data_IF_568636779326
#
_entry.id   IF_568636779326
#
_cell.length_a   1.000
_cell.length_b   1.000
_cell.length_c   1.000
_cell.angle_alpha   90.00
_cell.angle_beta   90.00
_cell.angle_gamma   90.00
#
_symmetry.space_group_name_H-M   'P 1'
#
loop_
_entity.id
_entity.type
_entity.pdbx_description
1 polymer ?
#
# COMPACT_ATOMS: atom_id res chain seq x y z
N UNK A 1 12.93 41.35 -25.43
CA UNK A 1 12.28 40.60 -25.37
C UNK A 1 12.24 38.59 -25.60
N UNK A 2 13.03 37.93 -25.54
CA UNK A 2 12.68 36.44 -25.76
C UNK A 2 11.52 35.85 -24.92
N UNK A 3 10.59 35.41 -25.71
CA UNK A 3 9.49 34.98 -25.44
C UNK A 3 9.61 33.42 -25.02
N UNK A 4 9.29 32.97 -23.87
CA UNK A 4 9.86 31.57 -23.08
C UNK A 4 8.63 30.27 -24.03
N UNK A 5 9.59 29.36 -24.81
CA UNK A 5 9.27 28.14 -25.27
C UNK A 5 8.35 27.52 -24.09
N UNK A 6 7.08 27.86 -23.91
CA UNK A 6 6.96 26.64 -22.72
C UNK A 6 6.43 25.47 -23.14
N UNK A 7 6.88 24.28 -23.26
CA UNK A 7 6.52 22.84 -23.62
C UNK A 7 4.91 22.92 -23.28
N UNK A 8 3.78 22.61 -24.30
CA UNK A 8 2.86 21.81 -24.29
C UNK A 8 3.01 20.96 -23.24
N UNK A 9 2.44 20.32 -22.29
CA UNK A 9 2.20 19.29 -21.60
C UNK A 9 1.41 18.57 -22.50
N UNK A 10 1.73 17.16 -22.82
CA UNK A 10 1.34 16.43 -23.79
C UNK A 10 -0.22 16.17 -22.71
N UNK A 11 -1.13 15.81 -23.80
CA UNK A 11 -2.49 15.37 -23.07
C UNK A 11 -2.16 13.76 -23.18
N UNK A 12 -2.38 13.24 -21.47
CA UNK A 12 -2.34 11.61 -21.33
C UNK A 12 -3.38 11.19 -22.20
N UNK A 13 -2.95 9.86 -22.67
CA UNK A 13 -3.91 9.14 -23.80
C UNK A 13 -5.35 8.49 -23.04
N UNK A 14 -6.31 9.15 -23.61
CA UNK A 14 -7.72 9.08 -22.94
C UNK A 14 -7.71 7.62 -22.25
N UNK A 15 -7.08 6.15 -22.71
CA UNK A 15 -7.13 5.11 -22.35
C UNK A 15 -6.79 4.32 -20.86
N UNK A 16 -5.86 5.50 -20.79
CA UNK A 16 -5.13 5.28 -19.54
C UNK A 16 -5.44 5.42 -18.12
N UNK A 17 -6.77 5.56 -17.65
CA UNK A 17 -7.62 5.89 -16.94
C UNK A 17 -8.59 5.51 -16.07
N UNK A 18 -8.73 3.81 -17.24
CA UNK A 18 -10.48 3.05 -17.01
C UNK A 18 -9.90 2.09 -16.56
N UNK A 19 -10.54 1.37 -15.37
CA UNK A 19 -10.27 0.33 -14.47
C UNK A 19 -10.99 -0.76 -15.51
N UNK A 20 -10.26 -2.07 -15.67
CA UNK A 20 -10.90 -3.41 -16.36
C UNK A 20 -11.90 -3.96 -16.09
N UNK A 21 -12.55 -4.10 -16.81
CA UNK A 21 -14.15 -5.16 -16.29
C UNK A 21 -13.40 -6.22 -15.66
N UNK A 22 -12.21 -7.00 -15.73
CA UNK A 22 -11.38 -8.14 -15.43
C UNK A 22 -11.29 -7.53 -13.59
N UNK A 23 -10.48 -6.23 -13.56
CA UNK A 23 -10.37 -5.69 -12.15
C UNK A 23 -11.31 -5.78 -11.22
N UNK A 24 -12.73 -5.61 -11.64
CA UNK A 24 -14.08 -5.56 -10.90
C UNK A 24 -14.36 -7.08 -10.15
N UNK A 25 -14.07 -8.15 -10.98
CA UNK A 25 -14.19 -9.49 -10.97
C UNK A 25 -12.78 -9.79 -10.03
N UNK A 26 -11.90 -9.06 -10.13
CA UNK A 26 -10.67 -9.26 -9.12
C UNK A 26 -11.02 -8.69 -8.02
N UNK A 27 -11.85 -7.57 -7.42
CA UNK A 27 -12.32 -6.83 -6.33
C UNK A 27 -13.34 -7.78 -5.37
N UNK A 28 -13.92 -8.25 -6.23
CA UNK A 28 -15.04 -8.77 -5.53
C UNK A 28 -14.23 -10.31 -4.93
N UNK A 29 -13.07 -11.06 -5.99
CA UNK A 29 -12.45 -12.41 -5.17
C UNK A 29 -12.09 -11.84 -3.94
N UNK A 30 -11.09 -11.24 -3.92
CA UNK A 30 -10.48 -10.47 -2.64
C UNK A 30 -10.78 -9.92 -1.54
N UNK A 31 -12.42 -9.40 -1.74
CA UNK A 31 -13.34 -8.81 -0.63
C UNK A 31 -13.58 -9.84 -0.32
N UNK A 32 -13.97 -11.44 -1.34
CA UNK A 32 -14.72 -12.60 -0.92
C UNK A 32 -13.15 -13.32 0.48
N UNK A 33 -12.09 -13.05 -0.15
CA UNK A 33 -11.17 -13.55 0.58
C UNK A 33 -11.11 -13.37 1.92
N UNK A 34 -11.11 -11.96 1.65
CA UNK A 34 -10.97 -11.12 3.33
C UNK A 34 -12.08 -11.44 4.00
N UNK A 35 -13.27 -11.28 3.45
CA UNK A 35 -14.30 -11.69 4.80
C UNK A 35 -14.56 -13.00 5.24
N UNK A 36 -13.49 -14.49 4.14
CA UNK A 36 -12.91 -15.35 4.93
C UNK A 36 -12.55 -15.23 5.66
N UNK A 37 -11.50 -14.73 5.68
CA UNK A 37 -10.20 -14.51 6.80
C UNK A 37 -10.59 -13.77 7.69
N UNK A 38 -11.74 -12.64 8.21
CA UNK A 38 -12.26 -12.32 8.49
C UNK A 38 -11.33 -10.52 8.69
N UNK A 39 -10.72 -10.60 7.82
CA UNK A 39 -10.25 -8.92 7.78
C UNK A 39 -10.85 -7.93 7.54
N UNK A 40 -11.64 -8.17 6.63
CA UNK A 40 -12.53 -6.55 5.76
C UNK A 40 -12.78 -5.79 6.69
N UNK A 41 -13.85 -5.85 8.27
CA UNK A 41 -14.83 -5.14 8.40
C UNK A 41 -14.22 -4.27 10.32
N UNK A 42 -12.34 -4.99 10.01
CA UNK A 42 -11.67 -4.53 10.89
C UNK A 42 -11.04 -3.42 10.91
N UNK A 43 -10.42 -2.53 11.34
CA UNK A 43 -9.16 -1.13 11.48
C UNK A 43 -8.04 -2.04 10.73
N UNK A 44 -6.97 -2.06 10.05
CA UNK A 44 -6.04 -2.00 10.07
C UNK A 44 -5.05 -0.91 10.11
N UNK A 45 -3.96 -1.58 10.71
CA UNK A 45 -2.97 -0.45 10.65
C UNK A 45 -1.39 -1.24 9.52
N UNK A 46 -1.02 -0.31 9.11
CA UNK A 46 -0.61 -0.51 7.86
C UNK A 46 1.29 -0.16 7.99
N UNK A 47 2.31 -1.16 8.29
CA UNK A 47 3.26 -1.10 8.75
C UNK A 47 4.25 -1.16 7.23
N UNK A 48 4.60 -0.30 7.04
CA UNK A 48 5.61 -0.02 5.93
C UNK A 48 7.27 -0.06 6.53
N UNK A 49 8.48 0.13 5.85
CA UNK A 49 9.63 -0.33 5.74
C UNK A 49 10.51 0.97 6.15
N UNK A 50 9.89 2.25 6.26
CA UNK A 50 11.08 3.53 6.95
C UNK A 50 11.75 2.93 8.21
N UNK A 51 12.61 3.56 8.47
CA UNK A 51 13.75 3.13 9.93
C UNK A 51 12.91 4.11 10.73
N UNK A 52 12.91 3.36 11.51
CA UNK A 52 12.24 4.25 12.92
C UNK A 52 10.95 4.94 12.86
N UNK A 53 9.72 3.62 12.42
CA UNK A 53 8.24 4.44 12.48
C UNK A 53 8.18 4.84 13.87
N UNK A 54 7.05 6.14 13.75
CA UNK A 54 6.37 5.87 15.26
C UNK A 54 4.91 5.34 15.17
N UNK A 55 5.43 4.57 16.74
CA UNK A 55 4.43 3.52 16.55
C UNK A 55 3.24 4.02 17.37
N UNK A 56 2.25 3.63 17.13
CA UNK A 56 0.68 4.14 18.15
C UNK A 56 1.11 3.66 19.84
N UNK A 57 0.67 4.74 20.45
CA UNK A 57 0.39 4.30 21.93
C UNK A 57 -0.89 3.06 21.98
N UNK A 58 -1.77 3.52 21.23
CA UNK A 58 -3.09 2.51 21.33
C UNK A 58 -3.37 2.64 19.80
N UNK A 59 -3.62 1.35 19.56
CA UNK A 59 -4.62 1.08 18.12
C UNK A 59 -6.42 0.57 18.79
N UNK A 60 -7.15 0.51 17.59
CA UNK A 60 -8.18 0.14 18.08
C UNK A 60 -8.39 -1.26 18.28
N UNK A 61 -9.40 -1.66 19.26
CA UNK A 61 -9.70 -3.50 19.35
C UNK A 61 -9.99 -4.01 18.05
N UNK A 62 -9.37 -4.97 18.36
CA UNK A 62 -9.34 -6.26 17.27
C UNK A 62 -8.79 -5.26 16.15
N UNK A 63 -7.49 -4.71 15.95
CA UNK A 63 -6.78 -4.07 14.92
C UNK A 63 -6.27 -5.48 13.99
N UNK A 64 -6.32 -5.44 12.81
CA UNK A 64 -5.45 -6.13 11.54
C UNK A 64 -4.20 -5.48 11.23
N UNK A 65 -3.14 -6.19 11.47
CA UNK A 65 -1.77 -5.92 11.40
C UNK A 65 -1.18 -6.50 10.08
N UNK A 66 -1.19 -5.13 9.07
CA UNK A 66 -1.17 -5.10 7.48
C UNK A 66 0.74 -5.06 7.85
N UNK A 67 1.31 -5.50 6.85
CA UNK A 67 2.79 -5.72 6.90
C UNK A 67 3.29 -5.65 5.49
N UNK A 68 3.94 -4.49 4.65
CA UNK A 68 4.59 -4.49 3.40
C UNK A 68 5.90 -5.09 3.70
N UNK A 69 6.07 -6.14 2.50
CA UNK A 69 7.94 -6.81 2.61
C UNK A 69 7.68 -7.08 4.28
N UNK A 70 9.10 -6.80 4.31
CA UNK A 70 9.96 -7.35 5.42
C UNK A 70 9.82 -6.12 7.05
N UNK A 71 8.87 -5.51 6.70
CA UNK A 71 8.27 -4.86 7.70
C UNK A 71 7.94 -5.28 9.08
N UNK A 72 7.43 -7.04 9.30
CA UNK A 72 6.87 -7.83 10.06
C UNK A 72 8.50 -7.73 10.53
N UNK A 73 9.53 -7.39 10.55
CA UNK A 73 11.41 -7.64 11.41
C UNK A 73 11.16 -6.19 12.42
N UNK A 74 10.82 -5.28 11.44
CA UNK A 74 10.60 -3.94 11.88
C UNK A 74 9.15 -3.95 13.63
N UNK A 75 8.13 -4.86 12.79
CA UNK A 75 7.62 -5.51 13.96
C UNK A 75 7.86 -5.91 15.24
N UNK A 76 8.62 -6.95 15.13
CA UNK A 76 9.26 -7.90 15.79
C UNK A 76 9.87 -7.03 17.09
N UNK A 77 10.45 -5.92 16.38
CA UNK A 77 12.01 -4.98 17.37
C UNK A 77 10.50 -3.94 17.91
N UNK A 78 9.91 -3.84 17.84
CA UNK A 78 8.86 -2.56 18.32
C UNK A 78 8.02 -3.46 19.15
N UNK A 79 7.89 -4.72 19.28
CA UNK A 79 6.75 -5.73 19.91
C UNK A 79 5.14 -6.20 19.75
N UNK A 80 5.32 -5.78 18.56
CA UNK A 80 4.20 -5.96 17.53
C UNK A 80 3.95 -7.77 17.31
N UNK A 81 2.92 -7.86 17.06
CA UNK A 81 2.23 -9.46 17.00
C UNK A 81 2.57 -9.43 15.41
N UNK A 82 3.00 -10.60 15.00
CA UNK A 82 3.11 -11.16 13.34
C UNK A 82 1.69 -10.69 12.83
N UNK A 83 2.43 -10.16 11.38
CA UNK A 83 1.01 -9.92 10.74
C UNK A 83 -0.08 -11.01 10.05
N UNK A 84 -1.12 -10.45 10.34
CA UNK A 84 -2.57 -10.78 10.09
C UNK A 84 -1.73 -11.09 8.71
N UNK A 85 -1.84 -10.21 7.63
CA UNK A 85 -1.38 -10.14 6.00
C UNK A 85 -0.22 -9.39 5.85
N UNK A 86 0.35 -9.89 5.15
CA UNK A 86 1.53 -9.35 4.14
C UNK A 86 1.60 -9.14 2.68
N UNK A 87 2.51 -8.19 2.37
CA UNK A 87 2.14 -7.79 1.03
C UNK A 87 3.54 -8.21 0.28
N UNK A 88 3.81 -8.93 -0.28
CA UNK A 88 4.98 -9.68 -0.58
C UNK A 88 5.19 -9.20 -2.11
N UNK A 89 6.19 -8.91 -2.51
CA UNK A 89 6.33 -8.33 -4.31
C UNK A 89 7.39 -9.32 -4.55
N UNK A 90 8.69 -9.77 -3.65
CA UNK A 90 9.36 -10.68 -4.52
C UNK A 90 9.37 -11.92 -3.33
N UNK A 91 9.44 -13.11 -3.67
CA UNK A 91 9.80 -14.61 -3.08
C UNK A 91 10.93 -14.77 -3.13
N UNK A 92 11.49 -15.24 -2.00
CA UNK A 92 12.50 -15.75 -2.01
C UNK A 92 12.79 -16.54 -0.41
N UNK A 93 12.35 -17.60 -0.02
CA UNK A 93 12.58 -18.35 1.13
C UNK A 93 13.16 -17.97 2.03
N UNK A 94 14.53 -17.66 1.80
CA UNK A 94 15.71 -17.98 2.51
C UNK A 94 15.04 -16.17 3.31
N UNK A 95 15.09 -15.38 2.25
CA UNK A 95 14.30 -13.98 2.90
C UNK A 95 12.87 -13.56 3.85
N UNK A 96 12.45 -14.82 3.97
CA UNK A 96 11.35 -14.74 4.81
C UNK A 96 11.38 -15.74 5.85
N UNK A 97 12.48 -16.42 6.13
CA UNK A 97 12.59 -17.63 6.88
C UNK A 97 12.29 -17.03 8.71
N UNK A 98 12.84 -16.05 8.75
CA UNK A 98 12.57 -15.29 10.14
C UNK A 98 10.98 -15.08 10.64
N UNK A 99 10.25 -14.68 9.37
CA UNK A 99 9.02 -14.40 9.89
C UNK A 99 7.71 -14.92 9.52
N UNK A 100 7.25 -15.18 10.47
CA UNK A 100 6.01 -15.88 10.23
C UNK A 100 4.48 -15.01 9.66
N UNK A 101 4.12 -15.62 8.40
CA UNK A 101 2.99 -15.08 7.51
C UNK A 101 1.98 -15.91 7.68
N UNK A 102 0.88 -15.79 8.16
CA UNK A 102 -0.31 -15.79 8.03
C UNK A 102 -1.13 -15.81 6.70
N UNK A 103 -1.14 -14.59 6.32
CA UNK A 103 -1.85 -14.45 5.18
C UNK A 103 -0.98 -13.40 4.16
N UNK A 104 -0.58 -13.86 3.12
CA UNK A 104 -0.11 -13.11 2.08
C UNK A 104 -0.74 -12.36 0.98
N UNK A 105 -0.57 -11.22 0.58
CA UNK A 105 -0.52 -10.98 -0.90
C UNK A 105 -0.03 -10.85 -1.85
N UNK A 106 0.50 -11.56 -2.40
CA UNK A 106 1.71 -11.99 -3.65
C UNK A 106 1.21 -11.32 -4.57
N UNK A 107 2.24 -10.08 -4.95
CA UNK A 107 2.47 -9.51 -6.14
C UNK A 107 3.49 -10.72 -7.11
N UNK A 108 2.69 -10.55 -8.22
CA UNK A 108 3.39 -11.52 -9.61
C UNK A 108 3.57 -10.41 -10.66
N UNK A 109 4.45 -10.70 -11.46
CA UNK A 109 5.01 -9.92 -12.23
C UNK A 109 4.26 -10.06 -13.54
N UNK A 110 4.34 -11.29 -14.04
CA UNK A 110 3.97 -12.46 -14.90
C UNK A 110 2.53 -12.69 -14.74
N UNK A 111 1.29 -12.13 -15.57
CA UNK A 111 0.13 -12.81 -16.36
C UNK A 111 0.40 -14.55 -17.15
N UNK A 112 0.60 -15.06 -16.22
CA UNK A 112 1.21 -16.66 -16.84
C UNK A 112 -0.09 -17.66 -17.09
N UNK A 113 -0.75 -18.21 -18.56
CA UNK A 113 -1.50 -19.15 -18.10
C UNK A 113 -1.72 -19.86 -17.00
N UNK A 114 -0.91 -20.23 -16.01
CA UNK A 114 -0.60 -21.14 -14.73
C UNK A 114 -1.27 -20.23 -13.59
N UNK A 115 -0.81 -19.19 -13.40
CA UNK A 115 -1.62 -18.16 -12.96
C UNK A 115 -2.88 -17.43 -13.15
N UNK A 116 -3.49 -17.44 -14.07
CA UNK A 116 -4.80 -17.46 -14.48
C UNK A 116 -5.51 -18.99 -14.41
N UNK A 117 -5.16 -20.23 -13.96
CA UNK A 117 -5.48 -21.72 -13.73
C UNK A 117 -5.22 -21.19 -12.03
N UNK A 118 -4.45 -20.74 -11.73
CA UNK A 118 -4.42 -21.43 -10.09
C UNK A 118 -5.56 -20.38 -9.80
N UNK A 119 -5.42 -18.83 -10.17
CA UNK A 119 -6.58 -17.93 -9.46
C UNK A 119 -8.05 -19.02 -9.26
N UNK A 120 -8.43 -19.84 -10.91
CA UNK A 120 -9.61 -20.45 -10.87
C UNK A 120 -9.66 -21.68 -9.99
N UNK A 121 -8.68 -22.15 -9.45
CA UNK A 121 -8.20 -23.11 -8.95
C UNK A 121 -8.26 -22.73 -7.14
N UNK A 122 -7.90 -21.23 -7.04
CA UNK A 122 -7.65 -21.38 -5.79
C UNK A 122 -8.82 -21.21 -4.95
N UNK A 123 -8.98 -21.43 -3.82
CA UNK A 123 -9.77 -21.78 -3.19
C UNK A 123 -10.14 -20.19 -1.74
N UNK A 124 -10.59 -19.83 -1.37
CA UNK A 124 -11.23 -18.20 -0.92
C UNK A 124 -10.40 -18.31 0.38
N UNK A 125 -10.39 -19.58 0.81
CA UNK A 125 -9.74 -20.24 2.51
C UNK A 125 -8.07 -20.31 2.05
N UNK A 126 -7.54 -20.36 1.20
CA UNK A 126 -6.59 -20.49 0.97
C UNK A 126 -5.16 -19.30 1.37
N UNK A 127 -4.35 -19.49 2.37
CA UNK A 127 -3.24 -18.19 2.48
C UNK A 127 -2.70 -17.23 1.79
N UNK A 128 -2.47 -17.56 0.24
CA UNK A 128 -1.92 -16.69 -0.01
C UNK A 128 -3.27 -16.24 -1.10
N UNK A 129 -3.39 -14.82 -1.65
CA UNK A 129 -4.17 -14.02 -2.24
C UNK A 129 -3.08 -13.69 -3.37
N UNK A 130 -3.11 -13.79 -4.70
CA UNK A 130 -2.51 -13.08 -5.76
C UNK A 130 -2.77 -12.09 -6.31
N UNK A 131 -2.04 -11.06 -6.74
CA UNK A 131 -1.97 -9.65 -7.33
C UNK A 131 -1.29 -9.71 -8.13
N UNK A 132 -1.75 -8.99 -9.24
CA UNK A 132 -0.93 -8.96 -10.44
C UNK A 132 -0.73 -7.73 -10.83
N UNK A 133 0.68 -7.37 -11.54
CA UNK A 133 1.39 -6.05 -11.04
C UNK A 133 0.76 -5.07 -12.45
N UNK A 134 -0.29 -5.38 -13.01
CA UNK A 134 -1.23 -4.52 -13.01
C UNK A 134 -2.51 -4.18 -12.87
N UNK A 135 -2.59 -5.53 -12.02
CA UNK A 135 -3.97 -5.23 -10.47
C UNK A 135 -3.14 -4.21 -9.71
N UNK A 136 -2.01 -3.87 -9.43
CA UNK A 136 -1.19 -3.00 -8.73
C UNK A 136 -1.93 -1.47 -8.82
N UNK A 137 -1.86 -1.23 -10.42
CA UNK A 137 -1.89 0.25 -10.54
C UNK A 137 -3.08 0.03 -10.74
N UNK A 138 -4.63 -1.00 -10.80
CA UNK A 138 -5.78 -0.59 -11.02
C UNK A 138 -5.76 0.01 -9.82
N UNK A 139 -5.54 -0.77 -8.58
CA UNK A 139 -6.09 -0.45 -7.14
C UNK A 139 -5.37 0.75 -7.21
N UNK A 140 -4.51 1.49 -7.15
CA UNK A 140 -3.96 2.60 -6.95
C UNK A 140 -5.29 3.89 -8.01
N UNK A 141 -4.98 3.39 -9.25
CA UNK A 141 -5.96 4.05 -9.83
C UNK A 141 -7.15 4.29 -9.46
N UNK A 142 -7.96 3.13 -8.66
CA UNK A 142 -9.01 3.06 -8.18
C UNK A 142 -9.86 3.89 -6.88
N UNK A 143 -8.62 3.62 -6.02
CA UNK A 143 -8.43 4.71 -4.60
C UNK A 143 -8.05 5.77 -4.56
N UNK A 144 -6.81 6.27 -5.65
CA UNK A 144 -6.55 7.64 -5.42
C UNK A 144 -6.36 8.27 -7.16
N UNK A 145 -7.23 7.58 -7.79
CA UNK A 145 -7.61 8.54 -9.04
C UNK A 145 -6.39 8.69 -10.04
N UNK A 146 -5.32 8.28 -10.07
CA UNK A 146 -4.21 8.30 -10.81
C UNK A 146 -3.23 7.27 -10.64
N UNK A 147 -2.52 6.91 -11.70
CA UNK A 147 -1.10 6.03 -11.76
C UNK A 147 -0.21 6.33 -11.10
N UNK A 148 -0.41 7.42 -11.16
CA UNK A 148 1.11 8.82 -11.17
C UNK A 148 2.10 8.08 -11.89
N UNK A 149 2.09 7.82 -13.07
CA UNK A 149 2.89 7.62 -14.24
C UNK A 149 3.66 9.46 -14.39
N UNK A 150 4.75 9.40 -14.39
CA UNK A 150 5.70 11.07 -14.64
C UNK A 150 5.88 11.95 -13.95
N UNK A 151 4.94 11.25 -12.68
CA UNK A 151 5.07 12.30 -11.02
C UNK A 151 6.62 12.40 -10.90
N UNK A 152 7.34 11.41 -10.78
CA UNK A 152 8.55 11.15 -10.36
C UNK A 152 9.22 10.23 -11.82
N UNK A 153 11.00 9.68 -11.28
CA UNK A 153 11.50 9.25 -12.54
C UNK A 153 10.97 7.15 -12.31
N UNK A 154 9.71 7.17 -11.40
CA UNK A 154 9.29 5.93 -11.58
C UNK A 154 7.85 5.76 -11.95
N UNK A 155 7.89 4.73 -12.73
CA UNK A 155 6.68 4.33 -13.21
C UNK A 155 5.31 4.25 -12.69
N UNK A 156 5.17 3.98 -11.59
CA UNK A 156 4.79 3.71 -10.00
C UNK A 156 4.72 3.97 -8.87
N UNK A 157 4.00 4.40 -7.34
CA UNK A 157 4.13 4.22 -6.00
C UNK A 157 4.31 2.99 -5.79
N UNK A 158 5.50 2.89 -4.55
CA UNK A 158 5.85 1.70 -3.61
C UNK A 158 5.33 1.05 -2.99
N UNK A 159 5.37 -0.41 -2.95
CA UNK A 159 4.49 -1.63 -2.34
C UNK A 159 3.50 -0.66 -1.11
N UNK A 160 4.03 0.11 -0.11
CA UNK A 160 3.15 0.05 0.47
C UNK A 160 1.76 1.28 0.33
N UNK A 161 2.07 1.90 -0.84
CA UNK A 161 0.87 2.33 -1.66
C UNK A 161 0.23 1.61 -2.12
N UNK A 162 0.53 0.11 -2.51
CA UNK A 162 -0.52 -0.97 -2.86
C UNK A 162 -0.92 -0.97 -1.96
N UNK A 163 -0.24 -1.55 -0.66
CA UNK A 163 -1.39 -2.16 0.57
C UNK A 163 -2.54 -0.80 1.16
N UNK A 164 -2.10 0.29 1.44
CA UNK A 164 -3.07 1.18 1.44
C UNK A 164 -4.65 1.23 0.25
N UNK A 165 -4.02 1.50 -1.06
CA UNK A 165 -5.05 1.49 -2.33
C UNK A 165 -5.51 -0.31 -2.12
N UNK A 166 -4.78 -1.51 -2.00
CA UNK A 166 -5.71 -2.52 -1.36
C UNK A 166 -6.97 -2.04 -0.25
N UNK A 167 -6.59 -1.91 0.95
CA UNK A 167 -7.50 -1.51 1.95
C UNK A 167 -8.47 -0.39 1.54
N UNK A 168 -8.19 0.48 0.93
CA UNK A 168 -9.26 1.57 0.35
C UNK A 168 -10.21 1.11 -0.28
N UNK A 169 -9.65 0.34 -1.74
CA UNK A 169 -10.73 -0.19 -2.34
C UNK A 169 -11.69 -1.62 -1.79
N UNK A 170 -11.26 -2.05 -0.85
CA UNK A 170 -12.16 -3.17 0.01
C UNK A 170 -12.74 -2.30 1.04
N UNK A 171 -12.80 -1.00 1.22
CA UNK A 171 -13.68 0.00 2.35
C UNK A 171 -13.08 -0.64 3.50
N UNK A 172 -12.37 -0.90 4.03
CA UNK A 172 -11.38 -1.27 5.08
C UNK A 172 -12.08 0.08 5.85
N UNK A 173 -12.69 -0.10 6.98
CA UNK A 173 -13.45 1.14 7.98
C UNK A 173 -12.46 1.58 8.39
N UNK A 174 -11.02 2.02 8.87
CA UNK A 174 -9.83 2.76 9.44
C UNK A 174 -8.20 2.34 9.14
N UNK A 175 -7.68 3.21 8.71
CA UNK A 175 -6.41 2.66 7.82
C UNK A 175 -5.56 3.41 8.91
N UNK A 176 -4.02 3.41 9.33
CA UNK A 176 -3.30 3.81 10.13
C UNK A 176 -2.71 3.25 9.43
N UNK A 177 -1.53 4.42 9.45
CA UNK A 177 -0.37 4.22 8.59
C UNK A 177 1.02 4.68 9.09
N UNK A 178 2.18 3.81 9.51
CA UNK A 178 3.23 3.82 9.53
C UNK A 178 4.14 3.54 9.27
N UNK A 179 5.29 4.07 9.19
CA UNK A 179 6.91 3.28 8.27
C UNK A 179 6.40 3.74 7.00
N UNK A 180 6.20 4.86 6.88
CA UNK A 180 6.02 5.46 5.58
C UNK A 180 7.13 6.80 5.53
N UNK A 181 7.89 6.76 5.01
CA UNK A 181 8.91 7.90 4.98
C UNK A 181 8.87 8.81 3.70
N UNK A 182 8.54 10.18 3.16
CA UNK A 182 9.15 11.05 1.91
C UNK A 182 10.41 10.54 1.91
N UNK A 183 11.54 11.47 2.94
CA UNK A 183 12.55 11.97 3.20
C UNK A 183 13.67 11.34 3.66
N UNK A 184 13.30 10.32 3.91
CA UNK A 184 14.43 9.09 4.68
C UNK A 184 15.08 7.75 3.65
N UNK A 185 16.11 8.30 3.02
CA UNK A 185 16.76 6.50 2.81
C UNK A 185 17.09 5.61 3.77
N UNK A 186 16.85 4.50 3.20
CA UNK A 186 17.34 3.22 3.41
C UNK A 186 15.52 2.16 3.87
N UNK A 187 16.49 0.80 3.75
CA UNK A 187 14.80 0.64 4.86
C UNK A 187 15.61 0.12 6.02
N UNK A 188 14.49 -0.51 7.29
CA UNK A 188 15.04 -0.66 8.68
C UNK A 188 15.97 -1.72 8.51
N UNK A 189 15.69 -2.72 7.64
CA UNK A 189 16.49 -4.52 7.19
C UNK A 189 17.81 -4.03 6.42
N UNK A 190 17.79 -2.83 5.38
CA UNK A 190 19.05 -2.45 4.35
C UNK A 190 19.67 -0.94 4.54
N UNK A 191 20.78 -1.06 5.55
CA UNK A 191 21.66 0.44 5.65
C UNK A 191 22.33 0.86 4.49
N UNK A 192 21.99 0.74 3.39
CA UNK A 192 22.23 1.30 1.89
C UNK A 192 21.54 2.60 1.83
N UNK A 193 21.99 3.61 2.05
CA UNK A 193 22.06 4.79 1.87
C UNK A 193 21.84 5.51 0.47
N UNK A 194 20.96 4.47 -0.23
CA UNK A 194 19.89 4.97 -1.69
C UNK A 194 18.98 5.76 -1.36
N UNK A 195 19.11 6.95 -2.40
CA UNK A 195 18.10 7.81 -2.55
C UNK A 195 16.84 7.12 -2.51
N UNK A 196 15.45 7.40 -2.12
CA UNK A 196 14.33 6.81 -1.62
C UNK A 196 13.60 7.05 -3.43
N UNK A 197 13.61 5.91 -4.14
CA UNK A 197 13.03 6.12 -5.16
C UNK A 197 12.02 6.60 -5.87
N UNK A 198 10.75 6.15 -4.76
CA UNK A 198 9.30 6.60 -5.31
C UNK A 198 8.89 7.92 -4.42
N UNK A 199 9.13 8.74 -4.10
CA UNK A 199 9.42 10.23 -2.80
C UNK A 199 8.31 10.79 -3.70
N UNK A 200 8.65 10.77 -4.84
CA UNK A 200 7.64 12.09 -5.67
C UNK A 200 6.53 11.43 -6.04
N UNK A 201 5.94 10.11 -6.60
CA UNK A 201 4.82 9.62 -6.41
C UNK A 201 4.40 9.17 -5.12
N UNK A 202 4.93 8.26 -4.18
CA UNK A 202 4.06 8.45 -3.18
C UNK A 202 3.86 9.46 -2.38
N UNK A 203 4.38 10.57 -2.43
CA UNK A 203 3.96 11.91 -1.90
C UNK A 203 2.52 12.07 -2.55
N UNK A 204 2.49 12.10 -3.93
CA UNK A 204 1.48 12.68 -4.70
C UNK A 204 0.33 11.38 -4.38
N UNK A 205 0.30 10.36 -4.60
CA UNK A 205 -0.88 9.19 -4.47
C UNK A 205 -0.93 9.64 -2.88
N UNK A 206 -0.53 9.31 -1.68
CA UNK A 206 -0.92 10.06 -0.25
C UNK A 206 -1.42 11.20 -0.25
N UNK A 207 -1.03 12.22 -0.99
CA UNK A 207 -2.25 13.69 -1.25
C UNK A 207 -3.35 13.39 -1.90
N UNK A 208 -3.05 12.39 -2.98
CA UNK A 208 -4.56 11.98 -3.08
C UNK A 208 -5.46 11.55 -2.19
N UNK A 209 -5.16 10.52 -1.90
CA UNK A 209 -5.62 9.43 -0.74
C UNK A 209 -6.11 10.46 0.60
N UNK A 210 -5.22 11.62 0.99
CA UNK A 210 -5.86 12.17 1.89
C UNK A 210 -6.97 13.17 1.40
N UNK A 211 -7.19 13.98 0.33
CA UNK A 211 -8.55 14.07 -0.32
C UNK A 211 -9.38 13.29 -0.64
N UNK A 212 -9.35 11.94 -0.37
CA UNK A 212 -10.78 11.43 -1.29
C UNK A 212 -11.27 10.68 0.12
N UNK A 213 -10.11 10.37 1.15
CA UNK A 213 -10.51 9.29 2.24
C UNK A 213 -10.10 9.33 3.53
N UNK A 214 -11.44 10.05 4.37
CA UNK A 214 -10.91 10.35 5.95
C UNK A 214 -10.77 9.82 6.82
N UNK A 215 -11.21 8.12 6.32
CA UNK A 215 -10.56 7.15 7.21
C UNK A 215 -9.43 6.52 6.93
N UNK A 216 -8.65 7.42 6.24
CA UNK A 216 -6.96 7.34 6.50
C UNK A 216 -6.24 8.08 7.63
N UNK A 217 -5.11 7.83 8.09
CA UNK A 217 -4.74 8.37 9.43
C UNK A 217 -3.14 7.95 9.00
N UNK A 218 -1.92 8.68 9.74
CA UNK A 218 -0.26 8.26 9.72
C UNK A 218 -0.11 8.70 11.46
N UNK A 219 0.87 7.75 11.97
CA UNK A 219 1.73 7.77 13.02
C UNK A 219 2.42 9.31 12.76
N UNK A 220 3.18 9.45 11.52
CA UNK A 220 3.96 9.61 11.17
C UNK A 220 3.77 11.56 10.89
N UNK A 221 4.49 12.18 11.83
CA UNK A 221 3.74 13.58 11.99
C UNK A 221 4.90 14.51 10.74
N UNK A 222 6.20 14.30 10.38
CA UNK A 222 6.51 14.64 8.73
C UNK A 222 5.44 13.92 7.63
N UNK A 223 5.16 12.76 7.88
CA UNK A 223 4.04 12.48 6.31
C UNK A 223 3.17 13.45 6.78
N UNK A 224 2.43 12.85 7.33
CA UNK A 224 1.03 14.18 8.04
C UNK A 224 0.96 15.37 7.34
N UNK A 225 2.54 16.11 7.65
CA UNK A 225 2.66 17.48 7.22
C UNK A 225 2.62 17.69 5.62
N UNK A 226 3.72 16.62 5.04
CA UNK A 226 3.64 16.98 3.93
C UNK A 226 2.45 16.36 3.35
N UNK A 227 1.57 15.43 3.28
CA UNK A 227 0.46 14.76 2.36
C UNK A 227 -0.89 15.17 3.03
N UNK A 228 -0.89 16.01 3.87
CA UNK A 228 -2.41 16.43 4.67
C UNK A 228 -2.77 15.30 5.25
N UNK A 229 -2.33 13.81 5.02
CA UNK A 229 -3.57 12.92 5.97
C UNK A 229 -3.20 13.29 7.45
N UNK A 230 -4.02 13.27 7.98
CA UNK A 230 -4.43 13.88 9.52
C UNK A 230 -3.73 12.47 10.44
N UNK A 231 -3.33 13.11 11.70
CA UNK A 231 -2.04 12.69 12.56
C UNK A 231 -3.15 11.24 13.24
N UNK A 232 -2.89 10.44 12.94
CA UNK A 232 -3.53 9.43 14.23
C UNK A 232 -3.24 9.86 15.70
N UNK A 233 -4.51 9.40 16.76
CA UNK A 233 -4.77 9.63 18.01
C UNK A 233 -4.70 11.17 18.49
N UNK A 234 -4.83 12.20 17.52
CA UNK A 234 -4.68 13.08 17.98
C UNK A 234 -6.60 13.79 17.70
N UNK A 235 -7.26 13.71 19.02
CA UNK A 235 -8.49 14.51 18.83
C UNK A 235 -8.43 15.93 18.06
N UNK A 236 -9.02 16.23 16.82
CA UNK A 236 -9.64 16.98 16.34
C UNK A 236 -10.48 18.05 17.58
N UNK A 237 -10.03 18.38 17.85
CA UNK A 237 -10.87 19.35 19.03
C UNK A 237 -11.36 20.49 18.02
N UNK A 238 -12.64 20.09 17.38
CA UNK A 238 -14.04 20.40 16.36
C UNK A 238 -15.06 20.80 17.51
N UNK A 239 -15.09 22.21 17.90
CA UNK A 239 -15.81 22.88 18.80
C UNK A 239 -16.89 23.21 17.93
#
# INVERSE_FOLDING_TARGET
MKLLNTPMLKRPAANDDIVSSAFRHTVRANQRWLDIHGLARRPWFVLGSAPSPTMPQKLPEDTVFAYVKFAGRSAKKHGLPDGDITLATSWDEARWSDLQLSLVLRVRNKSSWRVFFSRMASKPSDRECDLLSHERDDYVLQAMGSRFREVGEHVRPSSALTMIAFALVHDIPEIIIAGISLDQTGHEYNDLNLQRKHGAEDRAALQAAASRHHHVSTTEPRLAAATGIPLYGTTSASG
#
